data_IF_142949956398
#
_entry.id   IF_142949956398
#
_cell.length_a   1.000
_cell.length_b   1.000
_cell.length_c   1.000
_cell.angle_alpha   90.00
_cell.angle_beta   90.00
_cell.angle_gamma   90.00
#
_symmetry.space_group_name_H-M   'P 1'
#
loop_
_entity.id
_entity.type
_entity.pdbx_description
1 polymer ?
#
# COMPACT_ATOMS: atom_id res chain seq x y z
N UNK A 1 -6.37 9.79 29.13
CA UNK A 1 -6.69 10.02 28.04
C UNK A 1 -8.29 10.43 28.43
N UNK A 2 -8.80 11.64 28.32
CA UNK A 2 -9.92 12.34 28.68
C UNK A 2 -10.51 12.22 27.44
N UNK A 3 -11.96 11.59 27.18
CA UNK A 3 -12.48 11.11 26.16
C UNK A 3 -13.72 12.81 26.07
N UNK A 4 -12.83 14.01 26.07
CA UNK A 4 -13.74 14.83 25.49
C UNK A 4 -14.11 14.58 24.14
N UNK A 5 -15.11 14.77 24.02
CA UNK A 5 -15.71 14.70 22.64
C UNK A 5 -15.24 16.06 21.66
N UNK A 6 -14.34 15.35 20.74
CA UNK A 6 -13.87 16.56 19.86
C UNK A 6 -14.42 17.29 18.90
N UNK A 7 -14.59 18.34 19.58
CA UNK A 7 -15.79 19.39 18.91
C UNK A 7 -15.32 20.39 17.84
N UNK A 8 -14.24 20.24 17.58
CA UNK A 8 -13.45 20.72 16.08
C UNK A 8 -14.37 20.39 15.00
N UNK A 9 -15.26 21.48 14.16
CA UNK A 9 -15.08 21.36 12.57
C UNK A 9 -14.11 20.90 11.80
N UNK A 10 -14.56 20.00 10.56
CA UNK A 10 -13.43 19.64 9.70
C UNK A 10 -13.14 21.37 9.12
N UNK A 11 -11.94 21.67 9.16
CA UNK A 11 -11.33 22.68 8.66
C UNK A 11 -11.51 22.80 7.09
N UNK A 12 -12.11 21.80 6.05
CA UNK A 12 -12.44 21.99 4.75
C UNK A 12 -13.92 21.07 4.57
N UNK A 13 -14.56 21.52 4.27
CA UNK A 13 -16.08 21.40 3.54
C UNK A 13 -15.68 20.19 2.62
N UNK A 14 -14.64 19.81 1.79
CA UNK A 14 -14.38 18.83 1.16
C UNK A 14 -13.72 18.26 1.20
N UNK A 15 -13.06 16.89 1.51
CA UNK A 15 -11.48 16.36 1.70
C UNK A 15 -11.74 14.76 0.36
N UNK A 16 -10.91 14.45 0.34
CA UNK A 16 -10.21 13.09 0.15
C UNK A 16 -10.37 11.74 1.56
N UNK A 17 -11.16 11.14 1.10
CA UNK A 17 -11.78 9.76 1.84
C UNK A 17 -11.11 8.33 1.39
N UNK A 18 -10.17 7.80 2.14
CA UNK A 18 -10.00 6.69 1.62
C UNK A 18 -10.26 5.33 2.92
N UNK A 19 -10.36 4.12 2.31
CA UNK A 19 -10.74 3.18 3.01
C UNK A 19 -9.64 3.17 4.17
N UNK A 20 -9.87 3.20 5.44
CA UNK A 20 -9.09 3.21 6.72
C UNK A 20 -8.18 1.45 6.56
N UNK A 21 -6.97 1.36 6.10
CA UNK A 21 -6.48 -0.20 6.14
C UNK A 21 -6.54 -0.27 7.21
N UNK A 22 -7.05 -1.63 7.69
CA UNK A 22 -6.68 -2.41 9.20
C UNK A 22 -4.99 -2.05 9.85
N UNK A 23 -4.88 -1.56 10.52
CA UNK A 23 -3.48 -1.35 11.19
C UNK A 23 -2.85 -2.00 12.41
N UNK A 24 -3.38 -3.82 12.84
CA UNK A 24 -3.44 -4.71 13.89
C UNK A 24 -1.19 -4.20 14.02
N UNK A 25 -0.73 -3.70 14.63
CA UNK A 25 0.78 -3.36 15.06
C UNK A 25 1.92 -4.04 14.30
N UNK A 26 1.51 -4.80 13.40
CA UNK A 26 2.36 -6.03 12.74
C UNK A 26 2.75 -5.02 11.06
N UNK A 27 2.06 -3.68 10.98
CA UNK A 27 1.99 -2.75 10.07
C UNK A 27 3.16 -2.64 9.85
N UNK A 28 4.52 -2.93 8.58
CA UNK A 28 5.35 -2.10 8.26
C UNK A 28 4.83 -1.27 6.84
N UNK A 29 4.35 -0.22 7.00
CA UNK A 29 4.23 0.32 5.60
C UNK A 29 5.83 0.01 4.70
N UNK A 30 6.01 0.27 3.75
CA UNK A 30 7.34 -0.18 2.40
C UNK A 30 6.86 0.93 1.92
N UNK A 31 7.71 1.82 1.18
CA UNK A 31 8.42 2.66 0.23
C UNK A 31 9.05 1.48 -1.09
N UNK A 32 8.68 1.46 -1.91
CA UNK A 32 9.56 0.50 -2.83
C UNK A 32 10.24 1.18 -4.35
N UNK A 33 9.88 2.79 -3.92
CA UNK A 33 10.17 3.43 -4.47
C UNK A 33 9.94 4.57 -4.55
N UNK A 34 10.91 5.88 -4.75
CA UNK A 34 10.12 7.59 -4.37
C UNK A 34 10.18 7.66 -5.76
N UNK A 35 9.88 9.13 -6.17
CA UNK A 35 10.10 10.17 -6.91
C UNK A 35 11.63 10.27 -7.71
N UNK A 36 12.56 10.84 -6.73
CA UNK A 36 14.16 10.46 -7.35
C UNK A 36 14.80 9.12 -7.35
N UNK A 37 14.30 8.45 -6.55
CA UNK A 37 15.60 7.40 -5.84
C UNK A 37 14.23 6.16 -6.39
N UNK A 38 15.43 5.39 -7.21
CA UNK A 38 14.43 3.69 -7.63
C UNK A 38 15.66 3.10 -6.57
N UNK A 39 15.23 2.35 -5.68
CA UNK A 39 15.88 1.20 -4.94
C UNK A 39 15.79 0.06 -5.72
N UNK A 40 17.17 -0.70 -5.41
CA UNK A 40 16.95 -1.68 -5.39
C UNK A 40 16.60 -2.74 -5.22
N UNK A 41 15.53 -3.36 -5.44
CA UNK A 41 14.00 -4.02 -4.54
C UNK A 41 15.02 -5.64 -4.69
N UNK A 42 14.88 -6.37 -3.59
CA UNK A 42 16.07 -7.33 -3.48
C UNK A 42 14.43 -8.68 -3.39
N UNK A 43 13.68 -8.41 -2.30
CA UNK A 43 12.76 -9.41 -2.49
C UNK A 43 11.58 -9.22 -3.45
N UNK A 44 11.06 -10.60 -3.33
CA UNK A 44 10.07 -11.14 -4.34
C UNK A 44 8.58 -9.93 -4.42
N UNK A 45 8.11 -9.45 -3.69
CA UNK A 45 7.58 -8.27 -3.68
C UNK A 45 7.45 -7.00 -4.37
N UNK A 46 9.24 -6.20 -4.13
CA UNK A 46 9.72 -5.77 -4.15
C UNK A 46 9.92 -5.76 -5.82
N UNK A 47 10.45 -6.87 -6.56
CA UNK A 47 10.61 -7.24 -7.65
C UNK A 47 9.46 -7.16 -8.85
N UNK A 48 8.62 -7.97 -8.22
CA UNK A 48 7.46 -7.50 -8.75
C UNK A 48 6.95 -6.01 -8.88
N UNK A 49 6.90 -5.19 -7.81
CA UNK A 49 6.66 -4.39 -8.23
C UNK A 49 7.18 -3.08 -9.13
N UNK A 50 9.01 -3.66 -9.10
CA UNK A 50 9.63 -3.26 -10.12
C UNK A 50 9.39 -3.35 -11.68
N UNK A 51 8.90 -4.69 -11.60
CA UNK A 51 8.28 -5.38 -12.91
C UNK A 51 7.03 -4.64 -13.46
N UNK A 52 6.18 -4.27 -12.54
CA UNK A 52 4.91 -3.82 -12.70
C UNK A 52 5.23 -2.32 -13.44
N UNK A 53 6.24 -1.72 -12.41
CA UNK A 53 6.44 -0.37 -13.16
C UNK A 53 6.95 -0.34 -14.39
N UNK A 54 7.88 -0.88 -14.67
CA UNK A 54 9.01 -0.90 -15.90
C UNK A 54 7.63 -1.29 -17.05
N UNK A 55 6.98 -2.16 -16.88
CA UNK A 55 5.46 -2.91 -17.75
C UNK A 55 4.73 -1.60 -18.12
N UNK A 56 4.18 -0.54 -17.33
CA UNK A 56 3.52 0.26 -17.42
C UNK A 56 4.42 1.69 -18.02
N UNK A 57 5.66 1.80 -17.97
CA UNK A 57 6.24 2.77 -19.22
C UNK A 57 6.35 2.45 -20.11
N UNK A 58 6.40 0.87 -20.30
CA UNK A 58 6.50 0.51 -21.45
C UNK A 58 5.08 0.40 -22.22
N UNK A 59 4.03 0.47 -21.48
CA UNK A 59 2.59 -0.39 -22.32
C UNK A 59 2.01 1.09 -22.37
N UNK A 60 2.63 2.31 -21.70
CA UNK A 60 2.55 3.70 -22.00
C UNK A 60 3.34 4.45 -23.21
N UNK A 61 3.70 3.79 -24.07
CA UNK A 61 4.56 4.01 -25.35
C UNK A 61 5.86 4.80 -24.76
N UNK A 62 6.34 4.56 -22.86
CA UNK A 62 7.19 5.38 -22.53
C UNK A 62 7.08 7.09 -22.65
N UNK A 63 5.47 7.29 -22.23
CA UNK A 63 4.95 8.32 -21.21
C UNK A 63 4.95 8.65 -19.47
N UNK A 64 4.96 7.67 -19.41
CA UNK A 64 3.88 7.54 -18.02
C UNK A 64 4.81 6.45 -16.96
N UNK A 65 5.45 7.02 -16.44
CA UNK A 65 6.74 6.34 -15.12
C UNK A 65 5.86 6.47 -13.39
N UNK A 66 5.25 5.19 -13.49
CA UNK A 66 4.62 5.42 -11.91
C UNK A 66 6.00 5.70 -11.07
N UNK A 67 5.62 6.34 -9.97
CA UNK A 67 6.74 6.66 -8.63
C UNK A 67 6.15 7.00 -7.32
N UNK A 68 6.52 6.70 -6.41
CA UNK A 68 6.15 6.67 -4.99
C UNK A 68 5.13 5.97 -4.63
N UNK A 69 5.69 4.40 -5.53
CA UNK A 69 4.66 4.01 -5.07
C UNK A 69 5.19 2.94 -3.61
N UNK A 70 4.33 3.76 -2.81
CA UNK A 70 4.32 3.08 -1.32
C UNK A 70 3.36 2.17 -0.68
N UNK A 71 3.25 1.78 0.69
CA UNK A 71 1.81 1.26 0.99
C UNK A 71 2.25 -0.11 1.90
N UNK A 72 0.74 -0.81 2.40
CA UNK A 72 1.12 -2.05 3.56
C UNK A 72 0.99 -3.25 2.72
N UNK A 73 1.83 -4.14 3.27
CA UNK A 73 1.60 -5.57 2.82
C UNK A 73 0.54 -6.68 4.26
N UNK A 74 -0.86 -6.42 3.30
CA UNK A 74 -1.64 -7.13 4.53
C UNK A 74 -1.42 -9.22 3.96
N UNK A 75 -0.42 -9.62 5.13
CA UNK A 75 -0.34 -10.83 5.26
C UNK A 75 -1.61 -11.51 6.12
N UNK A 76 -2.62 -11.93 4.93
CA UNK A 76 -3.91 -12.65 5.43
C UNK A 76 -3.32 -13.90 5.72
N UNK A 77 -3.42 -14.39 7.43
CA UNK A 77 -3.41 -15.76 7.77
C UNK A 77 -4.08 -16.61 6.41
N UNK A 78 -3.57 -17.73 5.96
CA UNK A 78 -4.68 -18.58 5.06
C UNK A 78 -4.56 -19.52 6.33
N UNK A 79 -5.90 -19.27 7.04
CA UNK A 79 -6.87 -20.50 7.31
C UNK A 79 -6.71 -21.71 6.60
N UNK A 80 -5.57 -22.55 7.11
CA UNK A 80 -5.81 -24.28 6.49
C UNK A 80 -6.97 -24.59 7.27
N UNK A 81 -8.39 -24.70 6.12
CA UNK A 81 -9.18 -25.61 6.58
C UNK A 81 -8.95 -26.83 6.01
N UNK A 82 -8.21 -27.83 7.02
CA UNK A 82 -8.15 -29.29 6.77
C UNK A 82 -9.43 -29.71 7.73
N UNK A 83 -10.81 -29.39 7.00
CA UNK A 83 -11.91 -30.65 7.30
C UNK A 83 -12.33 -30.84 6.04
N UNK A 84 -12.09 -31.60 5.17
CA UNK A 84 -13.30 -31.98 4.40
C UNK A 84 -13.06 -33.48 4.74
N UNK A 85 -13.96 -33.44 5.36
CA UNK A 85 -14.51 -35.18 5.94
C UNK A 85 -15.77 -35.46 4.35
N UNK A 86 -14.96 -36.53 3.69
CA UNK A 86 -15.54 -37.69 3.14
C UNK A 86 -16.51 -38.03 3.64
#
# INVERSE_FOLDING_TARGET
MDGSEDDRTLVFEAFLAAPLLPCNGLYQERKFCGNTDIPQNEDRLGLAIDTYIHHALLDSGKNVLLSDLQGTIILFPCKNHTDIKL
#
